data_IF_338136779029
#
_entry.id   IF_338136779029
#
_cell.length_a   1.000
_cell.length_b   1.000
_cell.length_c   1.000
_cell.angle_alpha   90.00
_cell.angle_beta   90.00
_cell.angle_gamma   90.00
#
_symmetry.space_group_name_H-M   'P 1'
#
loop_
_entity.id
_entity.type
_entity.pdbx_description
1 polymer ?
#
# COMPACT_ATOMS: atom_id res chain seq x y z
N UNK A 1 7.67 12.57 -15.31
CA UNK A 1 8.23 13.39 -13.91
C UNK A 1 7.34 13.63 -13.34
N UNK A 2 6.59 14.98 -13.57
CA UNK A 2 4.99 15.27 -12.38
C UNK A 2 4.31 14.16 -11.66
N UNK A 3 3.84 12.81 -12.48
CA UNK A 3 3.48 12.05 -11.55
C UNK A 3 4.29 10.83 -10.86
N UNK A 4 5.48 11.07 -10.91
CA UNK A 4 6.47 10.30 -9.43
C UNK A 4 6.32 11.43 -8.49
N UNK A 5 6.95 12.78 -8.99
CA UNK A 5 6.34 13.54 -7.87
C UNK A 5 5.16 13.80 -7.14
N UNK A 6 4.38 13.28 -7.88
CA UNK A 6 2.51 13.70 -6.78
C UNK A 6 2.61 12.38 -6.17
N UNK A 7 3.32 10.85 -6.27
CA UNK A 7 3.32 9.94 -5.15
C UNK A 7 4.04 10.46 -4.21
N UNK A 8 5.12 10.80 -4.75
CA UNK A 8 6.13 10.98 -3.13
C UNK A 8 5.57 12.25 -2.35
N UNK A 9 5.29 13.25 -3.09
CA UNK A 9 4.35 14.42 -2.01
C UNK A 9 3.34 13.81 -1.10
N UNK A 10 2.46 12.83 -1.84
CA UNK A 10 1.46 11.97 -1.57
C UNK A 10 1.77 10.89 0.07
N UNK A 11 2.76 10.47 -0.63
CA UNK A 11 3.49 9.35 0.08
C UNK A 11 4.07 10.19 1.60
N UNK A 12 4.51 11.09 1.71
CA UNK A 12 5.63 12.12 2.57
C UNK A 12 4.05 12.43 3.16
N UNK A 13 3.16 13.10 2.71
CA UNK A 13 1.93 13.59 3.62
C UNK A 13 0.83 12.48 4.18
N UNK A 14 1.05 11.34 3.37
CA UNK A 14 0.54 10.22 4.06
C UNK A 14 1.43 10.10 5.18
N UNK A 15 2.63 9.58 5.44
CA UNK A 15 3.46 9.40 6.69
C UNK A 15 3.27 10.32 7.85
N UNK A 16 3.49 11.65 7.66
CA UNK A 16 3.34 12.56 8.16
C UNK A 16 1.74 12.46 8.71
N UNK A 17 1.07 12.56 8.39
CA UNK A 17 -0.87 11.96 8.81
C UNK A 17 -0.77 10.82 9.81
N UNK A 18 -0.16 9.31 9.33
CA UNK A 18 -0.39 8.46 9.94
C UNK A 18 0.64 8.34 11.21
N UNK A 19 1.76 9.18 11.21
CA UNK A 19 2.86 9.20 12.32
C UNK A 19 2.17 10.54 13.48
N UNK A 20 1.40 11.27 13.02
CA UNK A 20 0.54 12.08 14.32
C UNK A 20 -1.03 11.87 14.18
N UNK A 21 -1.75 11.51 13.31
CA UNK A 21 -2.66 10.99 13.62
C UNK A 21 -3.37 9.74 13.96
N UNK A 22 -2.73 8.80 12.94
CA UNK A 22 -3.47 7.39 13.72
C UNK A 22 -2.93 6.51 15.04
N UNK A 23 -1.27 6.89 15.42
CA UNK A 23 -0.45 7.30 16.46
C UNK A 23 -1.36 7.30 17.91
N UNK A 24 -2.12 8.24 18.06
CA UNK A 24 -3.33 8.64 18.72
C UNK A 24 -4.39 8.22 18.96
N UNK A 25 -5.15 6.96 17.89
CA UNK A 25 -6.12 6.50 18.27
C UNK A 25 -6.21 5.12 18.75
N UNK A 26 -7.14 4.63 19.87
CA UNK A 26 -7.38 3.35 20.36
C UNK A 26 -6.74 2.48 19.34
N UNK A 27 -7.46 2.42 18.52
CA UNK A 27 -7.25 1.57 17.17
C UNK A 27 -6.25 1.38 16.05
N UNK A 28 -5.23 2.53 17.13
CA UNK A 28 -3.74 2.61 16.22
C UNK A 28 -3.25 1.40 15.48
N UNK A 29 -3.09 0.38 16.49
CA UNK A 29 -2.91 -1.22 15.96
C UNK A 29 -3.22 -1.82 14.81
N UNK A 30 -4.51 -1.70 14.60
CA UNK A 30 -5.19 -2.20 13.90
C UNK A 30 -5.70 -1.18 12.43
N UNK A 31 -5.29 0.02 12.46
CA UNK A 31 -5.57 0.79 11.65
C UNK A 31 -5.11 0.75 10.07
N UNK A 32 -5.66 1.31 9.18
CA UNK A 32 -5.37 1.48 7.85
C UNK A 32 -3.99 1.87 7.64
N UNK A 33 -3.52 0.64 6.57
CA UNK A 33 -1.97 0.90 6.29
C UNK A 33 -1.97 1.64 4.61
N UNK A 34 -2.03 3.43 5.37
CA UNK A 34 -2.17 4.07 4.32
C UNK A 34 -0.80 4.52 3.11
N UNK A 35 0.10 3.95 3.60
CA UNK A 35 1.38 3.81 2.84
C UNK A 35 1.57 2.84 2.02
N UNK A 36 0.62 1.45 2.25
CA UNK A 36 0.77 0.52 1.37
C UNK A 36 -0.19 0.69 0.25
N UNK A 37 -1.59 1.19 0.68
CA UNK A 37 -2.50 2.07 0.21
C UNK A 37 -1.85 2.53 -1.34
N UNK A 38 -1.22 3.80 -1.16
CA UNK A 38 0.05 4.89 -2.14
C UNK A 38 0.43 3.77 -2.71
N UNK A 39 1.44 2.84 -2.14
CA UNK A 39 2.37 2.28 -2.79
C UNK A 39 1.38 0.89 -3.77
N UNK A 40 0.83 0.38 -3.63
CA UNK A 40 -0.08 -0.13 -4.30
C UNK A 40 -0.72 0.80 -5.47
N UNK A 41 -1.58 1.54 -5.26
CA UNK A 41 -2.30 2.36 -6.26
C UNK A 41 -0.57 3.19 -7.04
N UNK A 42 0.02 3.58 -6.80
CA UNK A 42 1.49 4.07 -7.75
C UNK A 42 1.46 2.98 -8.57
N UNK A 43 2.05 1.75 -8.23
CA UNK A 43 2.28 0.14 -8.85
C UNK A 43 1.18 0.62 -10.50
N UNK A 44 -0.42 0.38 -9.76
CA UNK A 44 -1.00 -0.05 -10.00
C UNK A 44 -1.53 1.24 -11.17
N UNK A 45 -1.70 2.17 -11.01
CA UNK A 45 -1.85 3.25 -11.75
C UNK A 45 -0.74 3.40 -13.01
N UNK A 46 0.70 3.46 -12.82
CA UNK A 46 1.90 3.88 -13.74
C UNK A 46 2.82 3.18 -13.65
N UNK A 47 2.10 1.85 -13.30
CA UNK A 47 3.68 0.35 -13.69
C UNK A 47 4.78 0.08 -12.75
N UNK A 48 5.21 -1.28 -12.68
CA UNK A 48 5.43 -2.01 -11.62
C UNK A 48 7.04 -1.20 -11.16
N UNK A 49 7.81 -0.54 -12.08
CA UNK A 49 8.96 0.42 -11.92
C UNK A 49 8.66 1.56 -11.01
N UNK A 50 7.66 2.05 -11.41
CA UNK A 50 6.84 3.45 -10.31
C UNK A 50 6.51 2.96 -8.87
N UNK A 51 5.99 1.19 -8.73
CA UNK A 51 6.08 0.82 -7.62
C UNK A 51 6.88 0.38 -6.95
N UNK A 52 7.83 -0.01 -7.53
CA UNK A 52 9.10 -0.50 -6.55
C UNK A 52 9.81 0.73 -6.48
N UNK A 53 9.69 2.17 -7.12
CA UNK A 53 10.04 3.13 -6.43
C UNK A 53 9.62 3.41 -5.33
N UNK A 54 8.31 3.56 -4.95
CA UNK A 54 7.72 3.91 -3.95
C UNK A 54 7.53 3.42 -3.18
N UNK A 55 7.74 1.92 -3.56
CA UNK A 55 7.63 0.99 -2.52
C UNK A 55 9.09 0.97 -1.61
N UNK A 56 10.17 1.27 -2.05
CA UNK A 56 11.58 1.34 -1.51
C UNK A 56 11.18 2.73 -0.64
N UNK A 57 11.37 3.55 -1.84
CA UNK A 57 10.72 4.64 -0.23
C UNK A 57 9.95 5.01 0.83
N UNK A 58 9.18 4.44 0.67
CA UNK A 58 8.07 3.95 1.51
C UNK A 58 8.82 2.69 2.52
N UNK A 59 8.94 2.00 2.15
CA UNK A 59 9.76 0.81 2.96
C UNK A 59 10.42 1.83 4.16
N UNK A 60 11.65 2.03 3.44
CA UNK A 60 12.58 2.73 4.12
C UNK A 60 12.47 4.36 5.13
N UNK A 61 11.46 4.92 4.94
CA UNK A 61 11.21 5.90 5.84
C UNK A 61 10.26 5.31 6.70
N UNK A 62 9.52 4.32 6.91
CA UNK A 62 8.81 3.93 7.46
C UNK A 62 9.79 2.58 8.55
N UNK A 63 11.09 1.85 7.84
CA UNK A 63 11.40 1.39 8.76
C UNK A 63 12.62 1.90 9.76
N UNK A 64 12.69 3.58 9.33
CA UNK A 64 13.80 4.34 9.86
C UNK A 64 12.80 5.02 11.08
N UNK A 65 11.48 5.11 11.03
CA UNK A 65 10.51 5.61 12.16
C UNK A 65 9.99 4.68 12.65
N UNK A 66 10.25 3.34 12.70
CA UNK A 66 9.92 1.97 13.62
C UNK A 66 10.81 1.76 14.26
N UNK A 67 12.13 1.97 13.51
CA UNK A 67 13.32 1.84 14.33
C UNK A 67 13.93 0.29 13.96
N UNK A 68 13.45 -0.86 13.34
CA UNK A 68 13.20 -1.94 13.86
C UNK A 68 12.84 -2.25 11.84
N UNK A 69 13.69 -3.47 11.28
CA UNK A 69 12.94 -4.39 10.68
C UNK A 69 13.02 -3.67 9.24
N UNK A 70 13.68 -2.36 9.12
CA UNK A 70 13.74 -1.84 7.84
C UNK A 70 14.15 -2.63 6.69
N UNK A 71 14.95 -3.45 6.41
CA UNK A 71 14.92 -4.53 5.30
C UNK A 71 13.75 -5.04 4.47
N UNK A 72 13.17 -5.62 5.74
CA UNK A 72 11.57 -6.48 5.59
C UNK A 72 10.44 -4.95 5.27
N UNK A 73 10.71 -4.03 5.68
CA UNK A 73 9.99 -3.21 4.93
C UNK A 73 9.93 -2.84 3.71
N UNK A 74 11.24 -2.30 3.42
CA UNK A 74 11.30 -1.70 2.16
C UNK A 74 11.32 -3.18 1.05
N UNK A 75 11.50 -4.93 1.39
CA UNK A 75 11.70 -5.18 0.29
C UNK A 75 10.06 -5.75 0.45
N UNK A 76 9.09 -5.89 1.27
CA UNK A 76 7.82 -6.12 1.31
C UNK A 76 6.91 -4.82 0.82
N UNK A 77 7.47 -3.96 0.24
CA UNK A 77 6.88 -2.76 0.12
C UNK A 77 6.93 -2.59 -1.39
N UNK A 78 8.41 -3.40 -2.20
CA UNK A 78 8.65 -2.99 -3.46
C UNK A 78 8.20 -3.70 -3.91
N UNK A 79 7.65 -5.46 -3.38
CA UNK A 79 7.16 -6.45 -3.85
C UNK A 79 5.59 -6.16 -4.14
N UNK A 80 4.82 -5.47 -3.02
CA UNK A 80 3.66 -4.97 -3.41
C UNK A 80 3.66 -4.20 -4.20
N UNK A 81 4.34 -3.12 -4.09
CA UNK A 81 4.49 -1.77 -5.68
C UNK A 81 4.76 -2.97 -6.88
N UNK A 82 5.54 -3.40 -6.95
CA UNK A 82 5.95 -4.20 -8.51
C UNK A 82 4.83 -5.35 -8.92
N UNK A 83 4.10 -6.01 -7.67
CA UNK A 83 3.28 -7.21 -8.15
C UNK A 83 2.01 -5.95 -8.32
N UNK A 84 1.78 -5.04 -7.67
CA UNK A 84 0.38 -4.09 -7.91
C UNK A 84 0.27 -3.73 -9.86
N UNK A 85 2.20 -3.22 -9.99
CA UNK A 85 2.67 -2.67 -11.25
C UNK A 85 1.85 -3.62 -12.60
N UNK A 86 2.28 -4.93 -12.06
CA UNK A 86 2.01 -6.21 -13.49
C UNK A 86 1.04 -6.18 -13.57
N UNK A 87 -0.22 -5.75 -12.57
CA UNK A 87 -1.64 -5.73 -12.82
C UNK A 87 -1.91 -5.03 -13.80
N UNK A 88 -1.34 -3.46 -13.96
CA UNK A 88 -1.23 -2.44 -14.89
C UNK A 88 -1.66 -3.15 -16.56
N UNK A 89 -3.05 -2.55 -17.06
CA UNK A 89 -3.51 -3.29 -18.32
C UNK A 89 -4.17 -4.50 -18.13
N UNK A 90 -3.84 -5.33 -17.20
CA UNK A 90 -4.41 -6.54 -17.35
C UNK A 90 -5.88 -6.53 -16.28
N UNK A 91 -5.92 -5.28 -15.44
CA UNK A 91 -7.12 -5.31 -14.94
C UNK A 91 -7.87 -4.01 -14.98
N UNK A 92 -8.95 -3.93 -15.73
CA UNK A 92 -10.17 -3.20 -16.10
C UNK A 92 -10.34 -1.81 -14.95
N UNK A 93 -9.27 -0.68 -15.38
CA UNK A 93 -9.85 0.13 -14.12
C UNK A 93 -11.06 0.30 -14.05
N UNK A 94 -12.37 0.12 -14.07
CA UNK A 94 -13.36 0.12 -14.18
C UNK A 94 -13.91 -0.47 -13.26
N UNK A 95 -12.95 -1.43 -12.75
CA UNK A 95 -13.75 -2.86 -11.96
C UNK A 95 -12.89 -2.34 -10.20
N UNK A 96 -13.54 -1.42 -10.08
CA UNK A 96 -13.60 -1.04 -8.36
C UNK A 96 -13.58 -2.04 -7.36
N UNK A 97 -14.62 -3.05 -7.94
CA UNK A 97 -14.78 -4.47 -6.98
C UNK A 97 -13.19 -5.35 -6.76
N UNK A 98 -12.85 -5.46 -8.30
CA UNK A 98 -11.58 -6.19 -8.48
C UNK A 98 -10.78 -5.57 -7.50
N UNK A 99 -10.40 -4.82 -7.99
CA UNK A 99 -9.29 -3.60 -7.56
C UNK A 99 -9.62 -3.46 -5.58
N UNK A 100 -10.18 -3.74 -4.93
CA UNK A 100 -10.59 -3.72 -3.60
C UNK A 100 -10.63 -5.53 -3.14
N UNK A 101 -10.59 -5.95 -3.51
CA UNK A 101 -10.27 -7.79 -3.59
C UNK A 101 -8.63 -7.75 -3.72
N UNK A 102 -8.45 -6.92 -5.08
CA UNK A 102 -6.70 -7.32 -4.70
C UNK A 102 -5.94 -6.56 -3.66
N UNK A 103 -6.93 -5.73 -3.55
CA UNK A 103 -5.90 -4.52 -2.14
C UNK A 103 -6.08 -5.33 -1.13
N UNK A 104 -7.21 -5.96 -0.80
CA UNK A 104 -7.47 -6.60 0.73
C UNK A 104 -6.10 -7.71 0.57
N UNK A 105 -6.14 -8.97 -0.49
CA UNK A 105 -5.36 -9.76 -0.31
C UNK A 105 -4.14 -9.20 -0.38
N UNK A 106 -3.55 -8.20 -1.11
CA UNK A 106 -2.27 -7.18 -0.72
C UNK A 106 -1.67 -7.09 0.40
N UNK A 107 -2.82 -6.78 0.77
CA UNK A 107 -2.31 -6.17 2.50
C UNK A 107 -2.62 -6.97 3.34
N UNK A 108 -3.34 -8.35 3.15
CA UNK A 108 -3.41 -9.33 3.74
C UNK A 108 -2.21 -10.54 3.91
N UNK A 109 -1.57 -10.40 2.57
CA UNK A 109 -0.27 -10.94 2.55
C UNK A 109 0.91 -10.45 3.49
N UNK A 110 0.55 -8.99 2.80
CA UNK A 110 1.85 -8.20 3.76
C UNK A 110 2.05 -8.19 5.17
N UNK A 111 0.71 -8.57 5.63
CA UNK A 111 0.43 -8.43 6.89
C UNK A 111 0.89 -9.70 7.46
N UNK A 112 0.76 -10.40 7.02
CA UNK A 112 1.22 -12.32 7.27
C UNK A 112 2.38 -12.11 7.22
N UNK A 113 2.90 -11.83 5.93
CA UNK A 113 4.79 -11.62 5.86
C UNK A 113 5.73 -11.05 6.60
N UNK A 114 5.04 -9.71 7.19
CA UNK A 114 5.98 -8.85 8.56
C UNK A 114 5.53 -9.94 9.91
N UNK A 115 4.38 -10.22 10.41
CA UNK A 115 4.39 -11.07 11.68
C UNK A 115 5.29 -12.63 11.15
N UNK A 116 5.35 -12.74 10.09
CA UNK A 116 6.25 -14.51 10.42
C UNK A 116 7.93 -13.92 10.60
N UNK A 117 7.93 -13.12 9.71
CA UNK A 117 9.70 -12.44 9.59
C UNK A 117 10.34 -11.66 10.72
N UNK A 118 9.32 -11.07 10.91
CA UNK A 118 9.68 -9.77 12.68
C UNK A 118 9.08 -10.18 13.82
N UNK A 119 7.64 -10.60 13.90
CA UNK A 119 6.98 -10.20 14.79
C UNK A 119 7.14 -11.74 15.51
N UNK A 120 6.24 -12.99 15.33
CA UNK A 120 6.42 -14.52 15.28
C UNK A 120 7.81 -14.95 16.57
N UNK A 121 9.01 -14.13 15.84
CA UNK A 121 10.42 -14.62 16.38
C UNK A 121 10.42 -13.52 17.93
N UNK A 122 10.22 -12.34 18.11
CA UNK A 122 10.14 -12.00 18.60
C UNK A 122 9.18 -11.82 20.23
N UNK A 123 8.10 -12.11 19.67
CA UNK A 123 6.81 -11.61 20.75
C UNK A 123 5.78 -13.03 20.41
N UNK A 124 6.47 -14.20 19.63
CA UNK A 124 5.56 -15.59 20.73
C UNK A 124 4.30 -15.73 20.82
N UNK A 125 3.59 -14.40 20.05
CA UNK A 125 2.06 -14.17 19.82
C UNK A 125 1.62 -15.48 18.87
N UNK A 126 0.11 -16.09 19.49
CA UNK A 126 -0.83 -16.76 18.83
C UNK A 126 -1.05 -16.27 17.57
N UNK A 127 -0.66 -17.16 16.25
CA UNK A 127 -1.60 -16.82 15.11
C UNK A 127 -2.58 -16.20 14.44
N UNK A 128 -3.53 -17.39 15.47
CA UNK A 128 -4.91 -17.22 15.08
C UNK A 128 -5.26 -15.51 16.39
N UNK A 129 -4.66 -15.70 16.76
CA UNK A 129 -5.51 -14.03 17.67
C UNK A 129 -5.06 -13.06 16.87
N UNK A 130 -3.84 -13.03 16.21
CA UNK A 130 -3.55 -11.94 15.36
C UNK A 130 -3.90 -11.70 13.77
N UNK A 131 -4.58 -12.95 13.12
CA UNK A 131 -5.62 -13.38 12.18
C UNK A 131 -6.66 -12.23 12.46
N UNK A 132 -7.12 -12.85 13.30
CA UNK A 132 -8.85 -12.47 13.41
C UNK A 132 -8.96 -10.80 14.02
N UNK A 133 -7.86 -10.41 15.03
CA UNK A 133 -7.59 -9.10 15.45
C UNK A 133 -7.04 -8.22 14.95
N UNK A 134 -5.79 -8.45 13.85
CA UNK A 134 -5.21 -7.44 12.89
C UNK A 134 -5.02 -7.94 11.75
N UNK A 135 -4.85 -8.95 11.26
CA UNK A 135 -4.67 -9.13 9.39
C UNK A 135 -6.10 -8.87 9.01
N UNK A 136 -7.28 -9.68 9.39
CA UNK A 136 -8.62 -9.07 8.85
C UNK A 136 -9.29 -7.78 8.86
N UNK A 137 -9.32 -7.00 10.16
CA UNK A 137 -9.46 -5.72 10.18
C UNK A 137 -8.76 -4.41 8.95
N UNK A 138 -7.41 -5.26 9.39
CA UNK A 138 -6.49 -4.25 8.31
C UNK A 138 -6.68 -4.62 6.73
N UNK A 139 -7.14 -5.49 6.71
CA UNK A 139 -7.14 -5.62 5.01
C UNK A 139 -8.45 -5.25 4.53
N UNK A 140 -9.27 -5.51 5.36
CA UNK A 140 -10.97 -4.81 5.07
C UNK A 140 -10.63 -3.42 5.09
N UNK A 141 -10.10 -2.38 6.28
CA UNK A 141 -9.82 -0.88 6.53
C UNK A 141 -8.89 -0.35 5.38
N UNK A 142 -7.81 -1.30 4.39
CA UNK A 142 -7.37 -0.43 3.22
C UNK A 142 -8.41 -0.76 2.35
N UNK A 143 -9.02 -1.53 2.11
CA UNK A 143 -9.45 -1.52 1.48
C UNK A 143 -11.08 -1.02 0.62
N UNK A 144 -11.06 -0.70 2.18
CA UNK A 144 -12.02 0.72 2.14
C UNK A 144 -11.46 2.30 1.70
N UNK A 145 -10.16 1.90 2.31
CA UNK A 145 -9.74 3.22 1.99
C UNK A 145 -9.15 3.56 1.29
N UNK A 146 -8.36 2.52 0.61
CA UNK A 146 -8.07 2.24 -0.83
C UNK A 146 -9.00 2.14 -1.86
N UNK A 147 -10.43 2.22 -1.73
CA UNK A 147 -11.21 2.59 -2.71
C UNK A 147 -10.98 4.28 -2.93
N UNK A 148 -11.35 4.73 -1.64
CA UNK A 148 -11.53 6.06 -1.41
C UNK A 148 -10.14 6.99 -2.02
N UNK A 149 -9.17 6.68 -2.34
CA UNK A 149 -7.73 7.12 -2.55
C UNK A 149 -7.54 6.36 -3.85
N UNK A 150 -7.62 5.57 -4.59
CA UNK A 150 -7.86 5.59 -5.76
C UNK A 150 -8.65 6.17 -6.70
N UNK A 151 -10.05 6.32 -6.12
CA UNK A 151 -10.64 7.76 -6.62
C UNK A 151 -10.24 8.84 -6.61
N UNK A 152 -9.60 9.31 -5.56
CA UNK A 152 -8.97 10.29 -5.44
C UNK A 152 -7.88 10.75 -6.61
N UNK A 153 -6.77 9.67 -6.43
CA UNK A 153 -5.85 9.56 -7.45
C UNK A 153 -5.81 9.43 -8.33
N UNK A 154 -7.19 8.81 -9.28
CA UNK A 154 -7.47 8.74 -10.99
C UNK A 154 -7.80 10.27 -11.22
N UNK A 155 -8.35 10.93 -10.39
CA UNK A 155 -9.00 12.22 -10.58
C UNK A 155 -7.50 13.28 -10.90
N UNK A 156 -6.78 12.96 -9.87
CA UNK A 156 -5.53 13.95 -9.44
C UNK A 156 -4.62 14.31 -10.17
N UNK A 157 -4.66 12.87 -10.67
CA UNK A 157 -3.43 12.27 -11.74
C UNK A 157 -3.87 12.86 -13.29
N UNK A 158 -2.84 14.17 -13.62
CA UNK A 158 -3.54 14.38 -15.11
C UNK A 158 -3.35 13.02 -15.82
N UNK A 159 -3.94 12.49 -16.55
CA UNK A 159 -4.30 11.02 -17.56
C UNK A 159 -3.65 11.66 -18.67
N UNK A 160 -2.86 12.64 -19.28
CA UNK A 160 -2.20 12.44 -19.87
C UNK A 160 -1.71 11.35 -20.87
N UNK A 161 -2.16 10.77 -21.46
CA UNK A 161 -1.54 9.27 -22.44
C UNK A 161 -2.27 8.60 -22.50
N UNK A 162 -3.93 7.80 -21.80
CA UNK A 162 -5.04 7.12 -21.73
C UNK A 162 -5.54 6.99 -22.77
N UNK A 163 -5.73 8.16 -23.97
CA UNK A 163 -6.96 8.16 -24.64
C UNK A 163 -6.47 7.68 -26.37
N UNK A 164 -5.21 7.48 -26.49
CA UNK A 164 -4.22 6.96 -27.70
C UNK A 164 -4.15 5.78 -27.94
N UNK A 165 -4.01 4.88 -26.79
CA UNK A 165 -3.92 3.44 -26.78
C UNK A 165 -5.14 2.55 -27.26
N UNK A 166 -6.18 3.08 -27.23
CA UNK A 166 -7.68 2.61 -27.72
C UNK A 166 -7.84 3.37 -29.09
N UNK A 167 -7.11 3.73 -30.07
CA UNK A 167 -7.60 3.91 -31.49
C UNK A 167 -6.24 3.50 -32.68
N UNK A 168 -5.29 2.43 -32.00
CA UNK A 168 -4.65 1.58 -32.85
C UNK A 168 -5.09 0.13 -32.95
#
# INVERSE_FOLDING_TARGET
MRQKAFYIISLLLIIILQATFFYRLPAAPYGPDLILVVVFTAGFLSGSQTGILIGFLAGFLQGILLGSGLGLYIISRMLIGAAAGLLKGNVYKESLPLLCLILFFATFIHEVLIFLLLEQVILRISFQSVLINRFLPASFYNMLVGMLLYIIMIYLIPTGGYQDEQKN
#
